data_IF_210523109531
#
_entry.id   IF_210523109531
#
_cell.length_a   1.000
_cell.length_b   1.000
_cell.length_c   1.000
_cell.angle_alpha   90.00
_cell.angle_beta   90.00
_cell.angle_gamma   90.00
#
_symmetry.space_group_name_H-M   'P 1'
#
loop_
_entity.id
_entity.type
_entity.pdbx_description
1 polymer ?
#
# COMPACT_ATOMS: atom_id res chain seq x y z
N UNK A 1 -44.25 15.94 38.30
CA UNK A 1 -42.83 15.13 37.97
C UNK A 1 -42.75 13.99 36.96
N UNK A 2 -43.83 13.22 36.33
CA UNK A 2 -43.66 12.26 35.82
C UNK A 2 -43.29 12.59 34.43
N UNK A 3 -44.11 13.33 33.84
CA UNK A 3 -43.36 14.41 32.37
C UNK A 3 -42.03 14.60 32.25
N UNK A 4 -41.63 15.70 33.06
CA UNK A 4 -40.46 15.94 33.26
C UNK A 4 -39.45 15.26 32.73
N UNK A 5 -39.96 13.87 33.76
CA UNK A 5 -38.62 12.62 32.93
C UNK A 5 -38.59 12.02 32.24
N UNK A 6 -39.86 11.57 31.41
CA UNK A 6 -40.11 11.42 30.13
C UNK A 6 -39.29 12.07 29.02
N UNK A 7 -39.54 13.61 29.11
CA UNK A 7 -38.83 14.47 28.11
C UNK A 7 -37.18 14.46 28.39
N UNK A 8 -36.82 14.18 29.35
CA UNK A 8 -35.52 13.99 29.30
C UNK A 8 -34.97 12.92 29.02
N UNK A 9 -35.25 12.13 29.32
CA UNK A 9 -35.16 10.21 28.49
C UNK A 9 -35.09 10.30 27.03
N UNK A 10 -36.24 11.14 26.75
CA UNK A 10 -36.44 11.14 25.52
C UNK A 10 -35.22 12.14 24.15
N UNK A 11 -35.14 12.84 24.96
CA UNK A 11 -34.07 13.36 24.73
C UNK A 11 -32.51 13.16 24.76
N UNK A 12 -32.61 12.39 25.82
CA UNK A 12 -30.86 11.54 25.91
C UNK A 12 -30.72 10.22 24.99
N UNK A 13 -32.04 9.55 25.02
CA UNK A 13 -32.28 8.63 23.35
C UNK A 13 -32.03 9.29 22.15
N UNK A 14 -32.24 10.43 22.12
CA UNK A 14 -32.40 11.21 20.78
C UNK A 14 -30.92 11.20 20.78
N UNK A 15 -30.18 11.75 21.20
CA UNK A 15 -29.01 12.67 21.34
C UNK A 15 -28.14 11.48 20.90
N UNK A 16 -28.41 10.13 21.91
CA UNK A 16 -27.69 8.89 21.78
C UNK A 16 -27.31 8.56 20.47
N UNK A 17 -28.91 8.07 19.81
CA UNK A 17 -28.98 8.04 18.40
C UNK A 17 -28.47 8.71 17.04
N UNK A 18 -28.38 9.84 17.69
CA UNK A 18 -27.96 10.84 16.70
C UNK A 18 -26.23 10.67 16.70
N UNK A 19 -25.49 10.52 17.93
CA UNK A 19 -24.33 10.04 18.12
C UNK A 19 -24.13 8.54 17.34
N UNK A 20 -24.77 7.67 18.03
CA UNK A 20 -24.75 6.18 17.01
C UNK A 20 -24.87 6.56 15.06
N UNK A 21 -25.99 7.34 14.99
CA UNK A 21 -26.24 7.42 13.23
C UNK A 21 -24.74 8.35 13.05
N UNK A 22 -24.46 9.05 13.49
CA UNK A 22 -23.16 9.72 13.32
C UNK A 22 -21.91 9.06 13.08
N UNK A 23 -22.04 8.37 13.72
CA UNK A 23 -20.58 6.84 13.77
C UNK A 23 -20.69 5.78 12.56
N UNK A 24 -21.99 5.58 12.18
CA UNK A 24 -22.14 4.81 10.90
C UNK A 24 -21.91 5.65 9.74
N UNK A 25 -21.96 6.55 9.31
CA UNK A 25 -22.12 7.46 8.35
C UNK A 25 -20.82 8.20 8.24
N UNK A 26 -19.81 7.90 8.33
CA UNK A 26 -18.07 8.17 8.26
C UNK A 26 -18.21 7.62 7.23
N UNK A 27 -17.58 8.25 6.17
CA UNK A 27 -17.01 7.72 4.89
C UNK A 27 -15.71 7.56 5.24
N UNK A 28 -14.98 6.28 4.97
CA UNK A 28 -12.98 6.04 4.73
C UNK A 28 -12.64 7.60 4.49
N UNK A 29 -13.32 8.98 4.12
CA UNK A 29 -12.21 9.76 4.83
C UNK A 29 -12.85 10.51 5.77
N UNK A 30 -13.70 10.48 6.20
CA UNK A 30 -13.77 11.22 7.41
C UNK A 30 -13.32 10.49 8.46
N UNK A 31 -13.55 9.53 8.47
CA UNK A 31 -12.01 8.70 9.58
C UNK A 31 -11.00 9.18 9.77
N UNK A 32 -10.22 9.05 8.70
CA UNK A 32 -9.11 9.52 8.26
C UNK A 32 -8.34 11.10 8.52
N UNK A 33 -9.23 11.63 7.99
CA UNK A 33 -9.58 13.51 8.87
C UNK A 33 -9.47 13.55 10.20
N UNK A 34 -10.18 12.57 11.22
CA UNK A 34 -10.54 12.50 12.45
C UNK A 34 -8.91 12.18 12.91
N UNK A 35 -8.11 11.03 12.64
CA UNK A 35 -7.52 10.36 13.67
C UNK A 35 -6.17 11.35 12.96
N UNK A 36 -6.31 11.81 11.77
CA UNK A 36 -5.25 13.02 11.46
C UNK A 36 -5.00 14.23 12.60
N UNK A 37 -6.49 14.63 12.37
CA UNK A 37 -6.73 16.04 13.68
C UNK A 37 -5.86 15.43 15.12
N UNK A 38 -6.05 13.95 15.52
CA UNK A 38 -5.73 13.50 17.00
C UNK A 38 -3.51 13.69 16.80
N UNK A 39 -3.45 13.54 15.54
CA UNK A 39 -1.72 13.44 15.50
C UNK A 39 -0.82 14.46 15.77
N UNK A 40 -1.58 15.35 14.90
CA UNK A 40 -0.46 16.81 14.86
C UNK A 40 0.62 17.07 16.01
N UNK A 41 -0.02 16.23 17.32
CA UNK A 41 0.54 17.28 18.29
C UNK A 41 2.14 16.55 18.80
N UNK A 42 2.78 15.12 17.99
CA UNK A 42 4.15 14.25 18.70
C UNK A 42 5.11 13.81 18.03
N UNK A 43 5.19 14.05 16.19
CA UNK A 43 6.49 13.74 15.75
C UNK A 43 7.74 14.12 15.18
N UNK A 44 8.57 14.09 15.74
CA UNK A 44 9.66 14.95 15.22
C UNK A 44 9.81 14.24 13.83
N UNK A 45 10.03 15.50 12.36
CA UNK A 45 10.75 15.12 11.36
C UNK A 45 11.85 13.97 10.98
N UNK A 46 11.26 12.98 9.99
CA UNK A 46 12.43 11.99 9.93
C UNK A 46 13.22 12.79 8.72
N UNK A 47 14.59 12.90 8.67
CA UNK A 47 15.53 13.58 8.12
C UNK A 47 15.28 12.37 6.39
N UNK A 48 15.68 13.09 5.44
CA UNK A 48 15.73 12.57 4.33
C UNK A 48 17.20 12.53 3.91
N UNK A 49 17.40 11.07 4.37
CA UNK A 49 19.20 10.65 4.16
C UNK A 49 19.37 9.68 2.60
N UNK A 50 19.70 10.26 1.90
CA UNK A 50 20.15 9.94 0.07
C UNK A 50 20.82 9.00 0.06
N UNK A 51 21.46 8.60 1.02
CA UNK A 51 22.76 7.58 1.18
C UNK A 51 22.16 5.85 1.54
N UNK A 52 21.11 5.82 2.21
CA UNK A 52 20.10 5.09 2.42
C UNK A 52 19.47 4.81 0.89
N UNK A 53 19.30 5.29 0.13
CA UNK A 53 18.98 4.98 -0.97
C UNK A 53 19.69 4.50 -2.31
N UNK A 54 20.93 5.60 -2.08
CA UNK A 54 21.72 4.85 -3.10
C UNK A 54 22.47 3.63 -2.87
N UNK A 55 22.28 2.99 -1.95
CA UNK A 55 22.88 1.80 -1.50
C UNK A 55 22.42 1.03 -2.78
N UNK A 56 21.08 0.56 -2.87
CA UNK A 56 20.40 -0.20 -3.71
C UNK A 56 20.59 -0.07 -5.29
N UNK A 57 21.22 1.30 -5.89
CA UNK A 57 21.23 1.16 -7.46
C UNK A 57 22.31 0.25 -8.18
N UNK A 58 22.73 -0.40 -7.19
CA UNK A 58 24.31 -1.01 -7.98
C UNK A 58 24.06 -2.52 -7.37
N UNK A 59 23.05 -3.30 -6.77
CA UNK A 59 23.10 -4.75 -6.66
C UNK A 59 23.31 -5.40 -7.81
N UNK A 60 24.47 -5.84 -8.37
CA UNK A 60 24.34 -7.07 -8.90
C UNK A 60 23.35 -7.65 -9.26
N UNK A 61 23.73 -9.18 -9.82
CA UNK A 61 22.84 -10.40 -10.56
C UNK A 61 21.89 -10.45 -9.94
N UNK A 62 20.60 -10.45 -10.61
CA UNK A 62 19.10 -11.11 -10.22
C UNK A 62 19.56 -12.13 -9.93
N UNK A 63 18.37 -12.29 -8.29
CA UNK A 63 17.99 -13.67 -8.34
C UNK A 63 17.61 -14.88 -9.37
N UNK A 64 18.10 -15.92 -9.03
CA UNK A 64 18.20 -17.47 -10.42
C UNK A 64 16.37 -17.31 -10.37
N UNK A 65 15.79 -17.44 -9.56
CA UNK A 65 14.34 -17.94 -9.22
C UNK A 65 13.92 -17.38 -8.34
N UNK A 66 12.10 -17.17 -8.63
CA UNK A 66 11.08 -16.07 -8.09
C UNK A 66 9.82 -16.97 -8.15
N UNK A 67 9.09 -16.95 -6.59
CA UNK A 67 7.83 -18.22 -6.89
C UNK A 67 8.17 -19.30 -7.44
N UNK A 68 8.97 -20.50 -7.97
CA UNK A 68 8.85 -21.52 -8.23
C UNK A 68 9.75 -21.15 -9.52
N UNK A 69 9.35 -19.86 -9.91
CA UNK A 69 10.14 -19.91 -11.45
C UNK A 69 11.52 -19.51 -11.86
N UNK A 70 12.20 -20.39 -12.23
CA UNK A 70 13.86 -19.97 -12.63
C UNK A 70 13.71 -18.77 -14.10
N UNK A 71 14.82 -18.22 -14.09
CA UNK A 71 15.09 -17.24 -14.87
C UNK A 71 15.73 -17.54 -16.46
N UNK A 72 16.45 -18.59 -15.80
CA UNK A 72 17.30 -19.45 -16.79
C UNK A 72 15.71 -20.25 -17.59
N UNK A 73 14.87 -20.37 -17.37
CA UNK A 73 13.75 -21.16 -17.93
C UNK A 73 13.20 -20.32 -18.88
N UNK A 74 13.05 -18.83 -18.61
CA UNK A 74 12.17 -18.29 -19.31
C UNK A 74 12.80 -17.74 -20.70
N UNK A 75 11.82 -17.51 -22.00
CA UNK A 75 12.62 -16.76 -23.30
C UNK A 75 12.38 -15.52 -22.93
N UNK A 76 13.19 -14.62 -23.61
CA UNK A 76 13.56 -13.12 -23.48
C UNK A 76 12.98 -12.32 -24.93
N UNK A 77 12.50 -11.66 -24.51
CA UNK A 77 12.24 -10.68 -26.39
C UNK A 77 13.60 -10.15 -26.85
N UNK A 78 13.47 -9.43 -28.16
CA UNK A 78 14.37 -8.98 -28.48
C UNK A 78 14.68 -7.58 -27.56
N UNK A 79 14.11 -7.18 -26.34
CA UNK A 79 14.45 -5.63 -26.08
C UNK A 79 14.98 -6.45 -24.86
N UNK A 80 14.99 -7.70 -24.19
CA UNK A 80 15.45 -8.86 -22.89
C UNK A 80 14.37 -8.65 -22.35
N UNK A 81 13.06 -8.28 -22.45
CA UNK A 81 12.10 -8.85 -21.32
C UNK A 81 11.91 -9.89 -20.83
N UNK A 82 11.40 -10.38 -19.85
CA UNK A 82 11.14 -12.09 -19.79
C UNK A 82 9.68 -12.51 -20.15
N UNK A 83 9.98 -13.28 -21.03
CA UNK A 83 8.29 -14.11 -21.47
C UNK A 83 7.64 -15.35 -20.66
N UNK A 84 6.78 -15.83 -20.12
CA UNK A 84 6.36 -16.42 -19.06
C UNK A 84 5.25 -17.36 -20.58
N UNK A 85 5.41 -18.36 -20.17
CA UNK A 85 4.07 -19.15 -21.24
C UNK A 85 3.01 -19.31 -19.60
N UNK A 86 2.25 -19.53 -20.20
CA UNK A 86 0.53 -19.89 -19.90
C UNK A 86 0.71 -20.40 -18.18
N UNK A 87 1.68 -21.82 -18.28
CA UNK A 87 1.65 -22.79 -17.72
C UNK A 87 2.81 -22.12 -16.29
N UNK A 88 3.68 -21.43 -16.53
CA UNK A 88 4.96 -20.43 -15.75
C UNK A 88 4.07 -19.56 -14.98
N UNK A 89 3.45 -18.62 -15.88
CA UNK A 89 2.64 -17.33 -15.14
C UNK A 89 1.53 -18.46 -14.30
N UNK A 90 0.32 -19.06 -14.68
CA UNK A 90 -0.27 -20.08 -13.65
C UNK A 90 0.53 -20.43 -12.29
N UNK A 91 1.61 -20.73 -12.50
CA UNK A 91 2.22 -21.62 -11.13
C UNK A 91 2.82 -20.66 -10.37
N UNK A 92 3.79 -19.04 -10.91
CA UNK A 92 3.82 -18.25 -10.86
C UNK A 92 2.54 -17.57 -9.64
N UNK A 93 1.86 -17.27 -10.48
CA UNK A 93 -0.07 -16.61 -9.51
C UNK A 93 -0.38 -17.31 -8.36
N UNK A 94 -0.10 -18.60 -8.60
CA UNK A 94 -0.33 -19.75 -7.24
C UNK A 94 0.46 -19.14 -6.56
N UNK A 95 1.74 -18.75 -6.39
CA UNK A 95 2.81 -19.10 -5.73
C UNK A 95 2.90 -16.96 -5.13
N UNK A 96 2.42 -16.46 -5.32
CA UNK A 96 2.41 -15.37 -5.06
C UNK A 96 0.87 -15.09 -4.32
N UNK A 97 -0.19 -15.82 -4.53
CA UNK A 97 -1.19 -15.74 -4.04
C UNK A 97 -0.78 -15.48 -1.91
N UNK A 98 -1.76 -14.81 -1.44
CA UNK A 98 -1.66 -14.39 -0.37
C UNK A 98 -1.16 -13.11 0.72
N UNK A 99 -0.27 -13.26 1.38
CA UNK A 99 -0.38 -11.55 2.78
C UNK A 99 0.92 -11.74 1.96
N UNK A 100 1.59 -10.57 2.18
CA UNK A 100 2.83 -9.85 1.56
C UNK A 100 3.23 -8.95 2.63
N UNK A 101 4.30 -8.58 3.22
CA UNK A 101 5.08 -7.62 3.56
C UNK A 101 4.77 -5.98 2.64
N UNK A 102 4.28 -4.46 3.34
CA UNK A 102 4.80 -3.83 2.47
C UNK A 102 5.00 -2.77 3.13
N UNK A 103 5.96 -1.86 2.67
CA UNK A 103 6.24 -0.59 3.45
C UNK A 103 5.87 0.62 2.67
N UNK A 104 6.03 1.84 3.35
CA UNK A 104 6.43 3.13 2.23
C UNK A 104 7.74 3.79 3.48
N UNK A 105 8.48 4.44 2.67
CA UNK A 105 10.05 4.46 3.42
C UNK A 105 9.26 5.48 4.93
N UNK A 106 8.65 6.23 4.41
CA UNK A 106 8.49 7.55 4.97
C UNK A 106 7.48 6.83 6.54
N UNK A 107 7.13 6.17 7.07
CA UNK A 107 6.60 4.98 8.06
C UNK A 107 7.55 4.50 8.79
N UNK A 108 7.90 3.66 7.95
CA UNK A 108 8.92 2.85 8.88
C UNK A 108 9.75 1.60 7.40
N UNK A 109 10.74 1.58 8.07
CA UNK A 109 12.06 0.20 7.50
C UNK A 109 11.62 -1.65 8.57
N UNK A 110 11.73 -1.13 9.84
CA UNK A 110 11.46 -1.96 10.40
C UNK A 110 9.55 -2.52 11.09
N UNK A 111 8.61 -1.81 10.79
CA UNK A 111 7.28 -2.06 11.56
C UNK A 111 6.66 -2.29 9.91
N UNK A 112 6.90 -3.31 9.16
CA UNK A 112 5.76 -3.33 8.02
C UNK A 112 4.66 -3.23 7.99
N UNK A 113 3.90 -3.04 7.14
CA UNK A 113 1.93 -3.24 6.77
C UNK A 113 1.97 -4.69 6.04
N UNK A 114 1.08 -4.93 5.52
CA UNK A 114 0.82 -6.11 4.33
C UNK A 114 -0.30 -6.03 3.36
N UNK A 115 0.16 -6.04 2.76
CA UNK A 115 -1.30 -6.34 1.47
C UNK A 115 -1.47 -8.01 1.27
N UNK A 116 -2.61 -8.25 0.79
CA UNK A 116 -2.85 -9.27 0.39
C UNK A 116 -3.28 -9.40 -1.28
N UNK A 117 -2.67 -10.70 -1.75
CA UNK A 117 -3.12 -11.05 -3.74
C UNK A 117 -4.22 -11.96 -3.45
N UNK A 118 -5.30 -11.82 -3.97
CA UNK A 118 -6.57 -12.66 -4.01
C UNK A 118 -6.89 -12.73 -5.30
N UNK A 119 -7.32 -14.05 -5.90
CA UNK A 119 -8.74 -13.52 -6.72
C UNK A 119 -9.65 -13.09 -6.60
N UNK A 120 -10.82 -12.27 -7.35
CA UNK A 120 -11.75 -11.61 -6.86
C UNK A 120 -12.86 -12.89 -7.77
N UNK A 121 -13.92 -12.34 -7.46
CA UNK A 121 -15.12 -12.87 -8.01
C UNK A 121 -15.16 -13.29 -9.69
N UNK A 122 -14.72 -11.78 -10.29
CA UNK A 122 -14.42 -11.73 -11.95
C UNK A 122 -13.30 -12.66 -12.49
N UNK A 123 -12.26 -13.21 -11.32
CA UNK A 123 -11.48 -14.01 -11.40
C UNK A 123 -9.78 -12.80 -11.91
N UNK A 124 -10.02 -12.17 -11.73
CA UNK A 124 -8.39 -10.71 -11.62
C UNK A 124 -7.89 -10.60 -10.34
N UNK A 125 -6.68 -10.43 -10.37
CA UNK A 125 -6.17 -10.27 -9.12
C UNK A 125 -6.22 -9.23 -8.33
N UNK A 126 -6.37 -9.36 -7.34
CA UNK A 126 -6.21 -7.77 -6.54
C UNK A 126 -5.46 -8.03 -5.50
N UNK A 127 -5.13 -6.71 -5.07
CA UNK A 127 -4.37 -6.49 -3.99
C UNK A 127 -5.03 -5.16 -2.80
N UNK A 128 -4.82 -5.81 -1.80
CA UNK A 128 -5.58 -4.57 -0.90
C UNK A 128 -5.12 -4.89 0.62
N UNK A 129 -4.58 -3.69 1.06
CA UNK A 129 -4.20 -3.85 2.29
C UNK A 129 -3.01 -2.28 2.03
N UNK A 130 -2.26 -2.21 3.15
CA UNK A 130 -1.06 -1.20 3.12
C UNK A 130 -0.36 -1.60 4.80
N UNK A 131 -0.03 -0.37 5.20
CA UNK A 131 0.93 -0.06 6.17
C UNK A 131 0.41 1.12 6.99
N UNK A 132 0.44 0.67 8.28
CA UNK A 132 0.23 2.26 9.33
C UNK A 132 1.14 2.11 10.22
N UNK A 133 1.53 3.65 10.77
CA UNK A 133 2.46 3.61 11.85
C UNK A 133 1.71 3.82 13.27
N UNK A 134 1.62 2.98 14.18
CA UNK A 134 1.26 2.63 15.82
C UNK A 134 1.00 4.10 16.29
N UNK A 135 2.92 4.84 16.64
CA UNK A 135 2.96 6.37 17.00
C UNK A 135 2.38 7.16 16.70
N UNK A 136 1.89 7.30 15.07
CA UNK A 136 1.46 8.92 14.79
C UNK A 136 0.56 8.78 13.34
N UNK A 137 0.18 7.70 13.37
CA UNK A 137 -0.85 7.25 12.51
C UNK A 137 -0.77 7.59 11.01
N UNK A 138 0.64 7.75 10.32
CA UNK A 138 0.97 7.87 9.40
C UNK A 138 0.33 6.29 8.52
N UNK A 139 0.25 6.55 6.98
CA UNK A 139 -0.25 5.14 6.58
C UNK A 139 -0.22 4.73 4.90
N UNK A 140 0.15 4.30 4.73
CA UNK A 140 -0.19 3.82 3.08
C UNK A 140 -1.46 2.64 2.91
N UNK A 141 -2.05 3.25 1.93
CA UNK A 141 -2.93 1.97 1.39
C UNK A 141 -2.91 1.86 -0.03
N UNK A 142 -3.32 0.73 -0.41
CA UNK A 142 -3.60 0.09 -1.30
C UNK A 142 -4.84 -0.80 -1.91
N UNK A 143 -5.52 -0.09 -2.80
CA UNK A 143 -6.51 -1.59 -3.51
C UNK A 143 -6.77 -0.98 -4.69
N UNK A 144 -6.34 -2.16 -5.70
CA UNK A 144 -6.81 -2.37 -7.14
C UNK A 144 -6.61 -3.40 -7.87
N UNK A 145 -6.18 -4.07 -9.19
CA UNK A 145 -6.40 -5.18 -9.78
C UNK A 145 -4.43 -5.26 -9.57
N UNK A 146 -4.12 -6.41 -10.28
CA UNK A 146 -2.99 -6.76 -10.38
C UNK A 146 -2.90 -7.74 -11.78
N UNK A 147 -2.14 -7.45 -12.74
CA UNK A 147 -1.35 -8.21 -13.76
C UNK A 147 0.09 -8.22 -13.65
N UNK A 148 0.04 -9.79 -13.91
CA UNK A 148 1.58 -10.40 -13.89
C UNK A 148 1.90 -10.04 -15.43
N UNK A 149 3.15 -9.57 -15.09
CA UNK A 149 3.45 -9.00 -16.59
C UNK A 149 4.84 -10.55 -16.84
N UNK A 150 5.74 -10.64 -15.90
CA UNK A 150 6.47 -11.70 -15.63
C UNK A 150 7.17 -11.77 -14.22
N UNK A 151 7.72 -12.36 -13.52
CA UNK A 151 8.11 -12.13 -12.12
C UNK A 151 8.71 -11.28 -11.43
N UNK A 152 9.65 -10.52 -12.30
CA UNK A 152 10.40 -9.36 -12.05
C UNK A 152 9.44 -7.97 -11.90
N UNK A 153 8.33 -7.96 -12.71
CA UNK A 153 6.96 -6.76 -13.24
C UNK A 153 6.20 -7.43 -13.02
N UNK A 154 5.35 -6.37 -12.03
CA UNK A 154 4.07 -6.29 -11.74
C UNK A 154 3.34 -5.66 -11.97
N UNK A 155 2.33 -5.05 -12.64
CA UNK A 155 1.52 -3.87 -12.92
C UNK A 155 0.09 -3.48 -12.35
N UNK A 156 -0.20 -3.11 -11.34
CA UNK A 156 -0.77 -2.67 -10.07
C UNK A 156 -1.96 -1.05 -11.00
N UNK A 157 -2.87 -1.57 -11.04
CA UNK A 157 -3.74 -0.63 -11.55
C UNK A 157 -5.39 -0.32 -10.36
N UNK A 158 -4.68 0.66 -9.78
CA UNK A 158 -5.85 1.15 -8.91
C UNK A 158 -5.34 2.15 -7.88
N UNK A 159 -5.85 2.44 -6.84
CA UNK A 159 -5.56 3.73 -5.59
C UNK A 159 -4.47 3.30 -4.89
N UNK A 160 -3.74 4.34 -5.25
CA UNK A 160 -2.55 4.19 -3.87
C UNK A 160 -2.48 5.45 -2.65
N UNK A 161 -2.98 5.52 -1.59
CA UNK A 161 -3.09 6.84 -0.69
C UNK A 161 -1.99 6.63 0.40
N UNK A 162 -1.59 7.69 0.20
CA UNK A 162 -0.27 7.99 1.20
C UNK A 162 -0.19 9.06 2.46
N UNK A 163 -0.27 9.16 3.36
CA UNK A 163 -0.43 10.12 4.58
C UNK A 163 0.54 10.14 5.25
N UNK A 164 1.31 11.20 5.30
CA UNK A 164 2.72 10.79 6.19
C UNK A 164 2.72 12.58 6.68
N UNK A 165 2.56 12.81 8.10
CA UNK A 165 3.01 13.94 8.48
C UNK A 165 3.80 15.03 8.58
N UNK A 166 5.25 14.71 7.43
CA UNK A 166 6.34 15.62 7.12
C UNK A 166 5.62 15.96 5.63
N UNK A 167 4.88 15.10 4.97
CA UNK A 167 4.88 15.40 3.20
C UNK A 167 3.56 15.88 3.25
N UNK A 168 3.02 16.39 2.57
CA UNK A 168 2.23 17.57 2.03
C UNK A 168 1.31 18.07 3.11
N UNK A 169 1.96 18.94 4.27
CA UNK A 169 1.42 19.48 5.32
C UNK A 169 0.59 18.40 6.15
N UNK A 170 0.96 16.51 6.24
CA UNK A 170 -0.12 15.48 6.67
C UNK A 170 -1.21 15.23 6.13
N UNK A 171 -1.37 15.70 5.05
CA UNK A 171 -2.93 15.87 4.30
C UNK A 171 -2.79 14.56 3.18
N UNK A 172 -3.34 13.69 3.20
CA UNK A 172 -3.78 12.53 2.30
C UNK A 172 -3.33 12.84 0.88
N UNK A 173 -2.64 11.83 0.34
CA UNK A 173 -2.60 12.06 -1.29
C UNK A 173 -2.63 11.06 -2.05
N UNK A 174 -3.97 11.08 -2.82
CA UNK A 174 -4.78 9.75 -3.31
C UNK A 174 -3.86 10.11 -4.98
N UNK A 175 -3.58 8.74 -4.68
CA UNK A 175 -3.07 8.51 -6.59
C UNK A 175 -4.08 7.59 -7.01
N UNK A 176 -4.26 7.40 -8.50
CA UNK A 176 -5.31 6.59 -9.12
C UNK A 176 -4.39 6.32 -10.66
N UNK A 177 -4.15 5.47 -10.89
CA UNK A 177 -4.17 4.96 -11.95
C UNK A 177 -3.03 3.86 -12.38
N UNK A 178 -2.23 3.53 -12.93
CA UNK A 178 -1.57 2.52 -13.39
C UNK A 178 -0.09 2.72 -13.11
N UNK A 179 0.61 1.58 -12.07
CA UNK A 179 1.45 1.65 -11.57
C UNK A 179 2.53 0.08 -11.90
N UNK A 180 3.69 0.53 -12.47
CA UNK A 180 4.36 -0.34 -12.57
C UNK A 180 5.72 -0.73 -10.91
N UNK A 181 5.50 -1.75 -10.83
CA UNK A 181 6.34 -2.66 -9.71
C UNK A 181 7.05 -3.41 -10.15
N UNK A 182 8.45 -3.59 -10.15
CA UNK A 182 9.58 -3.93 -10.81
C UNK A 182 10.48 -4.62 -9.44
N UNK A 183 11.30 -5.49 -9.89
CA UNK A 183 12.82 -5.88 -8.97
C UNK A 183 14.09 -5.65 -9.30
N UNK A 184 14.85 -5.00 -8.63
CA UNK A 184 16.18 -5.19 -9.47
C UNK A 184 17.46 -5.28 -8.78
N UNK A 185 18.40 -5.82 -8.86
CA UNK A 185 19.11 -6.72 -8.60
C UNK A 185 18.94 -7.77 -7.76
N UNK A 186 19.47 -8.03 -6.61
CA UNK A 186 18.95 -9.25 -5.57
C UNK A 186 17.84 -8.77 -4.52
N UNK A 187 17.28 -8.04 -4.60
CA UNK A 187 15.67 -7.29 -3.70
C UNK A 187 15.33 -8.26 -4.18
N UNK A 188 14.50 -8.41 -2.58
CA UNK A 188 13.35 -10.19 -2.23
C UNK A 188 11.88 -8.74 -2.31
N UNK A 189 11.52 -8.07 -3.06
CA UNK A 189 10.58 -6.69 -3.32
C UNK A 189 10.56 -6.19 -4.78
N UNK A 190 9.18 -6.01 -4.79
CA UNK A 190 8.63 -5.66 -6.41
C UNK A 190 8.57 -3.66 -5.76
N UNK A 191 9.81 -2.79 -6.09
CA UNK A 191 9.34 -1.33 -5.95
C UNK A 191 8.11 -0.99 -7.58
N UNK A 192 7.54 -0.26 -6.59
CA UNK A 192 6.57 0.93 -7.50
C UNK A 192 7.63 1.76 -7.84
N UNK A 193 7.44 1.97 -9.65
CA UNK A 193 8.50 2.64 -10.27
C UNK A 193 7.69 4.08 -10.29
N UNK A 194 7.11 4.65 -10.49
CA UNK A 194 6.38 6.15 -10.52
C UNK A 194 6.48 6.97 -9.28
N UNK A 195 7.66 6.62 -8.53
CA UNK A 195 7.86 7.12 -7.37
C UNK A 195 7.65 8.28 -7.04
N UNK A 196 7.12 9.82 -7.95
CA UNK A 196 7.78 10.64 -7.78
C UNK A 196 6.17 11.15 -6.89
N UNK A 197 6.02 11.93 -5.55
CA UNK A 197 4.73 12.43 -5.44
C UNK A 197 4.29 13.29 -6.08
N UNK A 198 2.92 13.07 -6.24
CA UNK A 198 2.46 14.47 -7.26
C UNK A 198 2.10 15.94 -6.88
N UNK A 199 2.23 16.16 -5.10
CA UNK A 199 1.89 16.98 -4.40
C UNK A 199 3.18 18.29 -4.34
N UNK A 200 4.21 17.25 -3.94
CA UNK A 200 5.36 18.08 -2.80
C UNK A 200 6.56 17.58 -4.30
N UNK A 201 6.54 16.39 -5.32
CA UNK A 201 7.95 15.92 -5.84
C UNK A 201 9.19 15.61 -4.66
N UNK A 202 8.49 14.50 -3.78
CA UNK A 202 9.24 13.36 -2.91
C UNK A 202 9.04 12.21 -3.67
N UNK A 203 10.27 11.45 -3.73
CA UNK A 203 9.92 10.00 -4.12
C UNK A 203 9.67 8.91 -2.58
N UNK A 204 7.89 8.36 -3.34
CA UNK A 204 7.33 7.67 -2.41
C UNK A 204 7.91 6.04 -2.90
N UNK A 205 8.73 5.32 -2.06
CA UNK A 205 9.22 3.80 -2.11
C UNK A 205 7.92 2.73 -1.70
N UNK A 206 7.11 2.88 -2.22
CA UNK A 206 6.15 1.62 -2.01
C UNK A 206 6.78 0.20 -2.00
N UNK A 207 6.67 -0.46 -1.55
CA UNK A 207 7.39 -1.94 -1.98
C UNK A 207 6.60 -3.00 -1.33
N UNK A 208 6.35 -4.22 -2.44
CA UNK A 208 5.76 -5.22 -1.50
C UNK A 208 6.85 -6.36 -1.84
N UNK A 209 6.83 -6.92 -0.45
CA UNK A 209 7.93 -7.79 -0.24
C UNK A 209 7.50 -9.44 -0.85
N UNK A 210 8.44 -10.32 -0.66
CA UNK A 210 8.31 -11.70 -1.42
C UNK A 210 7.64 -12.56 0.05
N UNK A 211 7.94 -12.40 0.83
CA UNK A 211 7.59 -12.73 2.15
C UNK A 211 6.82 -11.63 3.37
#
# INVERSE_FOLDING_TARGET
>A
MKIVKVIILVVITLSALTAIACLGLLSGEDYMIREQAAYEESAEPQVYDPEIFAYDANRGELREEYFGIKLADLKQDEEGHYIMTDQQRETFIKNILGKHMCSLQWISWKDFGSVSISYGADNMLYVKGGQTSKPNGDFLEMYGTLTVINPLHLQFNGQIITCVQHINDGKPVKREGTYNFTVAGQRRYWRMQEMNNPKDGYCDYVDIYFD
#
